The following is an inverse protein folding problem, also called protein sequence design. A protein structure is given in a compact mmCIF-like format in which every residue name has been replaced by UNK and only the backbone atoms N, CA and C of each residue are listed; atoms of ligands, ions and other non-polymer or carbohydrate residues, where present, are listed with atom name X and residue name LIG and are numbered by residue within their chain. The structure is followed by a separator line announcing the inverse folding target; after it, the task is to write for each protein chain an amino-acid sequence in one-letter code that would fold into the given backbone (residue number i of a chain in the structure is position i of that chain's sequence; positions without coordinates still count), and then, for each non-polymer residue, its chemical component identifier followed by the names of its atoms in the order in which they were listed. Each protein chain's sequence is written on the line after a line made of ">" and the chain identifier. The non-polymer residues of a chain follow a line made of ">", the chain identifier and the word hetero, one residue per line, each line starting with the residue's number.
data_IF_575307690377
#
_entry.id   IF_575307690377
#
_cell.length_a   1.000
_cell.length_b   1.000
_cell.length_c   1.000
_cell.angle_alpha   90.00
_cell.angle_beta   90.00
_cell.angle_gamma   90.00
#
_symmetry.space_group_name_H-M   'P 1'
#
loop_
_entity.id
_entity.type
_entity.pdbx_description
1 polymer ?
#
# COMPACT_ATOMS: atom_id res chain seq x y z
N UNK A 1 -42.85 48.23 32.04
CA UNK A 1 -42.79 47.07 31.89
C UNK A 1 -43.34 46.52 30.73
N UNK A 2 -43.35 46.30 29.18
CA UNK A 2 -42.65 45.17 28.94
C UNK A 2 -42.17 44.70 27.66
N UNK A 3 -41.08 44.87 27.77
CA UNK A 3 -40.19 44.44 26.40
C UNK A 3 -40.18 42.66 25.82
N UNK A 4 -41.37 42.99 24.49
CA UNK A 4 -41.66 40.97 24.04
C UNK A 4 -40.11 41.23 23.06
N UNK A 5 -39.42 39.86 23.80
CA UNK A 5 -38.19 39.40 23.25
C UNK A 5 -38.93 38.64 21.92
N UNK A 6 -38.35 38.75 20.77
CA UNK A 6 -39.09 38.00 19.84
C UNK A 6 -37.39 37.00 19.77
N UNK A 7 -37.92 35.69 20.49
CA UNK A 7 -37.14 34.77 19.96
C UNK A 7 -37.15 34.36 18.63
N UNK A 8 -36.41 34.43 18.21
CA UNK A 8 -35.35 33.85 16.82
C UNK A 8 -35.01 32.78 16.68
N UNK A 9 -36.04 31.63 16.85
CA UNK A 9 -35.31 30.41 16.57
C UNK A 9 -35.00 30.34 15.02
N UNK A 10 -33.28 29.93 15.46
CA UNK A 10 -32.79 29.74 14.42
C UNK A 10 -33.76 27.99 13.83
N UNK A 11 -34.38 28.05 12.81
CA UNK A 11 -34.71 26.75 12.20
C UNK A 11 -33.17 26.24 11.78
N UNK A 12 -32.77 25.31 12.28
CA UNK A 12 -31.98 24.59 11.99
C UNK A 12 -32.70 23.82 11.14
N UNK A 13 -32.95 23.94 9.78
CA UNK A 13 -33.60 23.09 8.80
C UNK A 13 -32.63 21.49 8.68
N UNK A 14 -33.16 20.92 9.50
CA UNK A 14 -32.49 19.33 9.76
C UNK A 14 -32.88 18.86 8.23
N UNK A 15 -31.95 18.26 7.31
CA UNK A 15 -32.28 17.78 5.72
C UNK A 15 -33.20 16.98 5.88
N UNK A 16 -34.16 16.61 4.74
CA UNK A 16 -35.21 15.92 4.72
C UNK A 16 -35.42 14.96 4.55
N UNK A 17 -35.55 13.52 5.80
CA UNK A 17 -35.28 12.19 5.48
C UNK A 17 -35.54 11.75 4.37
N UNK A 18 -34.56 11.32 3.17
CA UNK A 18 -34.36 10.94 2.08
C UNK A 18 -33.56 11.58 1.04
N UNK A 19 -32.56 12.52 1.30
CA UNK A 19 -31.73 13.36 0.59
C UNK A 19 -30.26 11.67 0.60
N UNK A 20 -30.36 11.52 -0.74
CA UNK A 20 -28.89 11.20 -0.82
C UNK A 20 -27.92 11.81 -1.28
N UNK A 21 -27.52 12.00 0.56
CA UNK A 21 -26.37 12.74 -0.03
C UNK A 21 -24.86 12.62 -0.83
N UNK A 22 -25.17 10.96 -1.03
CA UNK A 22 -23.80 10.58 -1.94
C UNK A 22 -23.85 10.98 -3.24
N UNK A 23 -25.17 10.84 -3.55
CA UNK A 23 -25.74 10.96 -5.11
C UNK A 23 -25.48 12.81 -5.25
N UNK A 24 -26.01 13.23 -4.20
CA UNK A 24 -26.10 15.26 -4.10
C UNK A 24 -24.33 15.40 -4.21
N UNK A 25 -23.19 15.13 -3.23
CA UNK A 25 -22.11 15.12 -3.40
C UNK A 25 -21.06 14.53 -4.16
N UNK A 26 -21.71 13.42 -5.67
CA UNK A 26 -20.98 13.05 -6.54
C UNK A 26 -20.10 11.58 -5.82
N UNK A 27 -20.56 11.24 -4.59
CA UNK A 27 -19.59 10.28 -4.17
C UNK A 27 -20.01 9.01 -4.70
N UNK A 28 -18.72 8.36 -5.55
CA UNK A 28 -18.81 7.43 -6.30
C UNK A 28 -18.58 6.39 -5.74
N UNK A 29 -19.68 5.27 -4.93
CA UNK A 29 -18.35 4.39 -4.62
C UNK A 29 -17.93 3.33 -5.28
N UNK A 30 -16.56 3.51 -5.33
CA UNK A 30 -15.73 2.50 -5.74
C UNK A 30 -16.06 1.16 -5.96
N UNK A 31 -16.77 0.52 -6.66
CA UNK A 31 -17.09 -0.94 -6.28
C UNK A 31 -15.60 -1.76 -7.39
N UNK A 32 -15.44 -2.78 -6.06
CA UNK A 32 -14.68 -3.80 -6.48
C UNK A 32 -14.77 -4.29 -7.82
N UNK A 33 -13.41 -4.83 -8.71
CA UNK A 33 -13.42 -5.84 -9.97
C UNK A 33 -13.81 -6.53 -9.66
N UNK A 34 -14.54 -7.35 -10.28
CA UNK A 34 -15.35 -8.73 -10.14
C UNK A 34 -14.14 -9.97 -10.42
N UNK A 35 -13.06 -9.45 -11.69
CA UNK A 35 -12.47 -10.77 -11.87
C UNK A 35 -11.05 -10.63 -10.56
N UNK A 36 -10.45 -8.87 -10.10
CA UNK A 36 -9.25 -9.10 -9.62
C UNK A 36 -9.27 -8.45 -8.02
N UNK A 37 -11.12 -8.29 -8.03
CA UNK A 37 -10.96 -7.83 -6.52
C UNK A 37 -10.24 -6.61 -6.52
N UNK A 38 -10.14 -5.77 -7.36
CA UNK A 38 -9.26 -5.00 -7.02
C UNK A 38 -10.04 -3.11 -7.62
N UNK A 39 -9.52 -2.50 -6.32
CA UNK A 39 -10.40 -0.85 -6.45
C UNK A 39 -9.92 -0.20 -7.71
N UNK A 40 -10.52 0.25 -8.54
CA UNK A 40 -10.24 1.21 -9.75
C UNK A 40 -9.65 1.77 -9.42
N UNK A 41 -8.17 2.00 -10.19
CA UNK A 41 -7.49 3.19 -10.25
C UNK A 41 -7.25 4.04 -11.01
N UNK A 42 -7.08 5.71 -10.97
CA UNK A 42 -7.06 6.56 -12.29
C UNK A 42 -5.84 5.87 -13.15
N UNK A 43 -5.50 6.20 -14.90
CA UNK A 43 -4.57 5.77 -15.68
C UNK A 43 -3.15 6.31 -15.27
N UNK A 44 -2.10 5.06 -15.06
CA UNK A 44 -0.99 5.72 -15.27
C UNK A 44 0.04 5.03 -16.22
N UNK A 45 1.23 5.51 -16.58
CA UNK A 45 1.79 4.80 -17.31
C UNK A 45 2.88 3.22 -16.32
N UNK A 46 2.52 2.48 -17.33
CA UNK A 46 2.95 1.38 -16.46
C UNK A 46 4.25 1.18 -16.94
N UNK A 47 5.30 0.60 -16.00
CA UNK A 47 6.90 0.73 -16.98
C UNK A 47 7.23 -0.60 -15.61
N UNK A 48 8.66 -1.43 -15.87
CA UNK A 48 9.27 -2.26 -15.07
C UNK A 48 10.35 -1.07 -14.70
N UNK A 49 10.64 0.14 -14.89
CA UNK A 49 11.55 1.31 -14.28
C UNK A 49 10.58 1.74 -13.15
N UNK A 50 8.87 1.63 -13.09
CA UNK A 50 8.48 2.11 -12.01
C UNK A 50 9.01 1.28 -10.60
N UNK A 51 9.58 0.31 -10.70
CA UNK A 51 9.98 -0.58 -9.61
C UNK A 51 10.96 0.11 -8.99
N UNK A 52 11.37 1.10 -9.09
CA UNK A 52 12.20 1.45 -8.82
C UNK A 52 13.82 0.71 -8.50
N UNK A 53 14.28 -0.28 -9.01
CA UNK A 53 16.01 -0.70 -9.28
C UNK A 53 16.11 -1.84 -10.40
N UNK A 54 17.02 -2.08 -10.66
CA UNK A 54 17.00 -2.77 -12.05
C UNK A 54 16.89 -4.38 -11.10
N UNK A 55 16.38 -5.41 -12.30
CA UNK A 55 16.21 -6.65 -11.51
C UNK A 55 17.95 -7.50 -11.19
N UNK A 56 17.94 -8.25 -10.34
CA UNK A 56 19.29 -9.05 -10.27
C UNK A 56 19.50 -9.90 -11.46
N UNK A 57 20.26 -10.48 -11.88
CA UNK A 57 20.54 -11.72 -12.71
C UNK A 57 20.87 -13.28 -11.36
N UNK A 58 20.47 -13.91 -10.64
CA UNK A 58 20.65 -14.50 -10.03
C UNK A 58 19.78 -15.78 -9.67
N UNK A 59 19.68 -16.82 -10.54
CA UNK A 59 19.08 -17.78 -9.76
C UNK A 59 19.63 -18.35 -8.38
N UNK A 60 20.19 -18.42 -8.12
CA UNK A 60 20.44 -18.43 -6.79
C UNK A 60 19.82 -18.02 -6.07
N UNK A 61 19.84 -16.76 -6.36
CA UNK A 61 18.71 -15.36 -5.15
C UNK A 61 17.66 -16.38 -5.56
N UNK A 62 16.28 -16.28 -6.52
CA UNK A 62 15.44 -16.53 -6.62
C UNK A 62 15.15 -18.12 -6.09
N UNK A 63 15.94 -18.86 -6.18
CA UNK A 63 16.01 -20.31 -5.55
C UNK A 63 16.01 -19.83 -3.80
N UNK A 64 16.58 -18.85 -3.10
CA UNK A 64 17.02 -18.79 -1.77
C UNK A 64 15.46 -18.15 -1.42
N UNK A 65 14.67 -17.43 -2.41
CA UNK A 65 13.58 -16.50 -1.78
C UNK A 65 12.45 -17.61 -2.24
N UNK A 66 12.37 -19.25 -2.80
CA UNK A 66 11.06 -20.20 -3.15
C UNK A 66 10.87 -20.14 -4.43
N UNK A 67 11.63 -19.44 -5.11
CA UNK A 67 11.10 -18.91 -6.32
C UNK A 67 9.80 -17.78 -6.79
N UNK A 68 8.87 -18.00 -7.27
CA UNK A 68 7.79 -16.87 -7.48
C UNK A 68 6.57 -17.33 -6.45
N UNK A 69 6.51 -18.58 -6.23
CA UNK A 69 5.48 -18.46 -5.14
C UNK A 69 5.97 -18.52 -3.39
N UNK A 70 7.18 -18.58 -2.95
CA UNK A 70 8.25 -17.98 -2.20
C UNK A 70 8.05 -16.41 -1.77
N UNK A 71 8.52 -15.54 -3.03
CA UNK A 71 8.22 -14.21 -3.14
C UNK A 71 6.47 -14.12 -2.88
N UNK A 72 5.74 -14.18 -3.25
CA UNK A 72 4.35 -14.01 -3.50
C UNK A 72 3.68 -14.32 -1.74
N UNK A 73 4.31 -15.30 -0.87
CA UNK A 73 3.83 -16.03 0.49
C UNK A 73 4.74 -14.39 1.04
N UNK A 74 5.85 -14.24 0.88
CA UNK A 74 6.95 -13.37 2.03
C UNK A 74 6.56 -11.71 1.81
N UNK A 75 5.36 -11.28 0.00
CA UNK A 75 5.15 -9.93 -0.10
C UNK A 75 3.65 -10.31 0.76
N UNK A 76 3.01 -11.05 0.90
CA UNK A 76 1.17 -11.20 1.38
C UNK A 76 1.44 -11.28 2.83
N UNK A 77 2.51 -11.75 3.73
CA UNK A 77 2.78 -11.89 4.86
C UNK A 77 3.42 -10.55 5.21
N UNK A 78 4.69 -9.74 4.91
CA UNK A 78 4.71 -8.65 5.16
C UNK A 78 3.45 -7.98 5.05
N UNK A 79 2.60 -7.96 3.85
CA UNK A 79 1.22 -7.21 4.68
C UNK A 79 0.22 -7.70 5.72
N UNK A 80 0.26 -8.64 5.97
CA UNK A 80 -0.42 -9.25 6.89
C UNK A 80 0.08 -8.66 8.69
N UNK A 81 1.82 -8.74 8.47
CA UNK A 81 2.22 -8.16 9.75
C UNK A 81 1.96 -7.01 9.77
N UNK A 82 2.18 -6.29 8.78
CA UNK A 82 1.60 -4.39 8.95
C UNK A 82 0.60 -4.53 9.18
N UNK A 83 -0.87 -4.99 8.97
CA UNK A 83 -1.99 -4.76 9.27
C UNK A 83 -2.05 -4.97 10.78
N UNK A 84 -1.70 -5.93 11.04
CA UNK A 84 -1.12 -6.31 12.50
C UNK A 84 -0.46 -5.69 13.50
N UNK A 85 0.44 -5.18 12.98
CA UNK A 85 1.88 -4.06 13.81
C UNK A 85 0.62 -2.83 14.18
N UNK A 86 0.91 -2.46 15.53
CA UNK A 86 0.23 -1.45 15.97
C UNK A 86 0.57 -0.13 15.66
N UNK A 87 2.14 -0.02 15.54
CA UNK A 87 2.50 1.09 14.86
C UNK A 87 2.29 1.87 13.45
N UNK A 88 1.87 0.99 12.37
CA UNK A 88 1.52 1.20 11.51
C UNK A 88 0.34 0.71 10.61
N UNK A 89 -0.71 -0.02 11.33
CA UNK A 89 -1.72 -0.92 10.81
C UNK A 89 -2.45 0.06 10.51
N UNK A 90 -2.81 1.12 10.91
CA UNK A 90 -4.12 2.33 10.78
C UNK A 90 -3.51 3.02 8.69
N UNK A 91 -2.31 2.94 8.48
CA UNK A 91 -2.03 3.30 7.06
C UNK A 91 -2.46 2.16 6.23
N UNK A 92 -2.29 0.96 6.13
CA UNK A 92 -2.70 -0.30 5.90
C UNK A 92 -4.29 -0.37 5.83
N UNK A 93 -4.61 0.02 6.91
CA UNK A 93 -6.84 -0.51 6.39
C UNK A 93 -7.70 0.65 5.86
N UNK A 94 -6.49 1.37 5.65
CA UNK A 94 -7.37 2.83 4.38
C UNK A 94 -6.75 2.29 3.20
N UNK A 95 -5.91 0.79 2.93
CA UNK A 95 -5.84 0.72 1.25
C UNK A 95 -6.25 -0.51 0.96
N UNK A 96 -6.64 -0.48 -0.41
CA UNK A 96 -6.81 -1.74 -0.94
C UNK A 96 -5.92 -2.58 -1.04
N UNK A 97 -6.22 -3.85 -0.22
CA UNK A 97 -5.04 -4.41 0.18
C UNK A 97 -4.96 -5.87 -0.99
N UNK A 98 -5.85 -6.48 -1.70
CA UNK A 98 -5.70 -6.77 -2.61
C UNK A 98 -4.77 -6.54 -3.63
N UNK A 99 -5.12 -5.05 -4.32
CA UNK A 99 -3.99 -4.64 -5.33
C UNK A 99 -2.46 -4.29 -4.24
N UNK A 100 -2.64 -4.24 -2.84
CA UNK A 100 -0.97 -3.97 -2.40
C UNK A 100 -0.41 -5.32 -2.52
N UNK A 101 -0.72 -6.54 -1.82
CA UNK A 101 -0.59 -7.59 -2.11
C UNK A 101 0.27 -8.01 -3.67
N UNK A 102 -0.32 -7.94 -4.51
CA UNK A 102 0.16 -8.48 -6.11
C UNK A 102 0.56 -7.20 -6.07
N UNK A 103 0.71 -6.44 -6.15
CA UNK A 103 2.31 -4.43 -6.40
C UNK A 103 3.37 -5.11 -5.56
N UNK A 104 3.26 -5.27 -4.56
CA UNK A 104 4.11 -5.90 -3.70
C UNK A 104 4.88 -7.48 -4.13
N UNK A 105 3.79 -8.27 -4.33
CA UNK A 105 4.82 -9.60 -4.98
C UNK A 105 5.37 -8.87 -5.97
N UNK A 106 4.62 -8.80 -7.13
CA UNK A 106 5.59 -7.91 -8.48
C UNK A 106 6.74 -8.03 -8.12
N UNK A 107 6.64 -6.12 -7.06
CA UNK A 107 7.80 -5.44 -7.30
C UNK A 107 9.68 -6.68 -6.57
N UNK A 108 8.65 -7.21 -5.84
CA UNK A 108 9.80 -8.00 -5.17
C UNK A 108 10.15 -9.02 -6.63
N UNK A 109 9.23 -9.82 -6.87
CA UNK A 109 10.03 -11.05 -7.98
C UNK A 109 10.52 -10.40 -9.08
N UNK A 110 10.23 -9.17 -9.73
CA UNK A 110 10.80 -8.49 -10.52
C UNK A 110 12.40 -8.01 -9.89
N UNK A 111 12.71 -6.96 -8.51
CA UNK A 111 13.49 -7.04 -8.60
C UNK A 111 14.79 -8.10 -8.22
N UNK A 112 13.97 -9.69 -7.53
CA UNK A 112 14.97 -10.57 -7.52
C UNK A 112 15.11 -11.19 -8.55
N UNK A 113 14.59 -11.17 -9.68
CA UNK A 113 14.89 -11.44 -11.18
C UNK A 113 13.93 -12.39 -11.39
N UNK A 114 13.11 -12.64 -11.01
CA UNK A 114 12.13 -13.74 -10.85
C UNK A 114 11.36 -14.00 -12.09
N UNK A 115 11.97 -12.94 -13.12
CA UNK A 115 10.56 -13.16 -14.42
C UNK A 115 9.39 -12.31 -14.44
N UNK A 116 9.12 -11.52 -13.37
CA UNK A 116 7.98 -11.36 -13.22
C UNK A 116 7.91 -9.87 -13.80
N UNK A 117 6.84 -9.10 -14.58
CA UNK A 117 6.74 -7.76 -14.53
C UNK A 117 6.11 -6.92 -13.40
N UNK A 118 6.66 -5.70 -13.11
CA UNK A 118 6.00 -5.05 -12.09
C UNK A 118 5.09 -3.59 -12.82
N UNK A 119 3.71 -4.00 -12.42
CA UNK A 119 2.74 -3.45 -13.21
C UNK A 119 2.08 -1.80 -12.00
N UNK A 120 2.58 -1.87 -11.48
CA UNK A 120 2.52 -0.48 -9.94
C UNK A 120 3.01 0.94 -10.74
N UNK A 121 2.47 1.41 -9.83
CA UNK A 121 2.60 3.36 -9.79
C UNK A 121 4.49 3.07 -9.22
N UNK A 122 5.32 4.41 -9.58
CA UNK A 122 6.28 4.36 -9.22
C UNK A 122 6.35 4.77 -7.29
N UNK A 123 7.60 4.96 -6.98
CA UNK A 123 7.58 4.37 -5.29
C UNK A 123 6.91 6.00 -5.04
N UNK A 124 7.46 7.17 -5.69
CA UNK A 124 6.97 8.79 -5.28
C UNK A 124 5.15 8.76 -5.26
N UNK A 125 4.99 8.41 -6.54
CA UNK A 125 3.15 8.58 -6.62
C UNK A 125 2.50 7.88 -5.71
N UNK A 126 2.52 6.46 -5.68
CA UNK A 126 2.04 5.38 -4.90
C UNK A 126 2.20 6.18 -3.54
N UNK A 127 2.85 6.78 -3.09
CA UNK A 127 3.09 7.28 -1.04
C UNK A 127 2.91 8.63 -1.23
N UNK A 128 2.91 9.60 -2.35
CA UNK A 128 2.36 10.90 -2.64
C UNK A 128 1.25 10.98 -1.13
N UNK A 129 1.43 12.04 -0.54
CA UNK A 129 0.42 12.38 0.62
C UNK A 129 -0.26 12.10 1.69
N UNK A 130 1.10 10.35 1.80
CA UNK A 130 0.35 9.57 2.73
C UNK A 130 1.16 10.17 4.42
N UNK A 131 2.13 11.02 4.60
CA UNK A 131 2.53 11.56 5.37
C UNK A 131 3.79 10.33 6.23
N UNK A 132 4.55 9.28 5.46
CA UNK A 132 4.84 8.21 6.08
C UNK A 132 6.17 8.21 6.71
N UNK A 133 6.21 8.57 8.15
CA UNK A 133 7.84 8.66 8.24
C UNK A 133 8.97 7.76 8.46
N UNK A 134 9.76 8.07 8.68
CA UNK A 134 10.84 7.08 8.53
C UNK A 134 10.78 6.20 10.12
N UNK A 135 10.17 6.50 10.77
CA UNK A 135 9.64 5.19 12.27
C UNK A 135 8.48 4.53 11.39
N UNK A 136 7.73 4.98 10.41
CA UNK A 136 6.67 3.86 9.70
C UNK A 136 7.67 3.11 8.84
N UNK A 137 8.45 3.53 8.19
CA UNK A 137 9.15 3.04 6.75
C UNK A 137 9.90 1.93 8.22
N UNK A 138 10.72 2.20 9.13
CA UNK A 138 11.80 1.48 10.13
C UNK A 138 10.57 -0.17 10.78
N UNK A 139 9.57 0.21 10.88
CA UNK A 139 8.48 -0.73 11.56
C UNK A 139 8.07 -2.24 10.59
N UNK A 140 7.82 -0.94 8.60
CA UNK A 140 7.79 -2.04 7.61
C UNK A 140 8.59 -2.69 7.69
N UNK A 141 9.86 -2.38 7.22
CA UNK A 141 11.10 -2.82 7.26
C UNK A 141 11.99 -4.34 8.18
N UNK A 142 11.07 -3.88 9.41
CA UNK A 142 11.17 -5.03 10.42
C UNK A 142 10.35 -6.06 10.05
N UNK A 143 8.95 -5.52 9.63
CA UNK A 143 7.86 -7.03 9.08
C UNK A 143 8.59 -7.55 7.95
N UNK A 144 8.68 -6.75 7.17
CA UNK A 144 9.47 -7.19 5.85
C UNK A 144 10.71 -8.66 6.50
N UNK A 145 11.51 -8.16 6.80
CA UNK A 145 12.61 -8.86 7.94
C UNK A 145 11.61 -10.27 7.99
N UNK A 146 10.75 -10.40 8.96
CA UNK A 146 9.92 -11.21 10.26
C UNK A 146 9.33 -12.15 9.00
N UNK A 147 8.77 -11.16 8.11
CA UNK A 147 8.30 -12.79 6.66
C UNK A 147 9.48 -13.65 5.99
N UNK A 148 10.56 -12.48 5.77
CA UNK A 148 11.51 -13.49 5.03
C UNK A 148 11.98 -14.39 6.21
N UNK A 149 12.37 -14.30 7.40
CA UNK A 149 12.64 -15.25 8.49
C UNK A 149 12.02 -16.36 8.53
N UNK A 150 10.58 -15.97 8.60
CA UNK A 150 9.26 -17.10 8.83
C UNK A 150 9.21 -17.89 7.52
N UNK A 151 9.44 -17.30 6.20
CA UNK A 151 9.87 -18.25 4.91
C UNK A 151 11.18 -18.90 4.80
N UNK A 152 12.44 -18.56 5.71
CA UNK A 152 13.23 -19.14 5.76
C UNK A 152 14.70 -18.63 4.75
N UNK A 153 14.48 -18.03 4.51
CA UNK A 153 15.37 -17.06 3.57
C UNK A 153 16.49 -17.13 3.61
N UNK A 154 17.69 -17.38 3.39
CA UNK A 154 18.81 -16.65 4.51
C UNK A 154 18.97 -15.26 4.58
N UNK A 155 19.63 -14.71 5.70
CA UNK A 155 19.86 -13.38 6.21
C UNK A 155 21.12 -12.67 4.93
N UNK A 156 21.73 -13.44 4.20
CA UNK A 156 22.03 -12.90 2.96
C UNK A 156 21.95 -12.47 2.15
N UNK A 157 20.73 -13.29 1.68
CA UNK A 157 19.88 -12.87 0.58
C UNK A 157 19.03 -11.94 0.89
N UNK A 158 18.06 -11.98 2.21
CA UNK A 158 17.24 -10.78 2.47
C UNK A 158 18.01 -9.53 2.25
N UNK A 159 19.00 -9.31 2.57
CA UNK A 159 20.02 -7.95 2.56
C UNK A 159 19.66 -7.64 1.24
N UNK A 160 19.95 -8.60 0.34
CA UNK A 160 19.84 -8.06 -0.89
C UNK A 160 18.76 -7.60 -1.61
N UNK A 161 17.72 -8.19 -1.16
CA UNK A 161 16.69 -7.42 -1.60
C UNK A 161 16.64 -5.97 -0.56
N UNK A 162 16.41 -5.95 0.55
CA UNK A 162 16.73 -4.93 1.07
C UNK A 162 17.44 -3.66 0.44
N UNK A 163 18.79 -4.13 -0.10
CA UNK A 163 19.83 -3.14 -0.60
C UNK A 163 18.79 -2.96 -1.83
N UNK A 164 18.16 -3.39 -3.16
CA UNK A 164 17.40 -2.68 -3.51
C UNK A 164 16.06 -1.90 -3.21
N UNK A 165 16.06 -2.20 -2.30
CA UNK A 165 14.54 -1.33 -1.71
C UNK A 165 14.63 0.29 -0.92
N UNK A 166 16.24 0.26 -0.47
CA UNK A 166 16.46 1.13 0.55
C UNK A 166 16.86 2.88 0.07
N UNK A 167 17.25 2.81 -1.50
CA UNK A 167 17.20 4.25 -1.79
C UNK A 167 15.81 4.83 -2.24
N UNK A 168 14.59 3.61 -1.96
CA UNK A 168 13.33 4.24 -2.39
C UNK A 168 12.75 4.97 -1.24
N UNK A 169 13.25 4.99 -0.29
CA UNK A 169 12.92 5.76 1.25
C UNK A 169 12.84 7.25 1.02
N UNK A 170 13.38 7.31 -0.20
CA UNK A 170 13.48 9.25 -0.64
C UNK A 170 12.37 9.67 -1.22
N UNK A 171 11.68 8.64 -1.66
CA UNK A 171 10.50 8.89 -2.69
C UNK A 171 9.22 8.48 -1.85
N UNK A 172 9.32 8.19 -0.30
CA UNK A 172 8.56 7.41 0.75
C UNK A 172 8.38 8.47 1.42
N UNK A 173 9.43 8.53 2.38
CA UNK A 173 9.27 9.33 3.26
C UNK A 173 9.06 10.93 2.97
N UNK A 174 7.78 11.26 4.15
CA UNK A 174 8.09 12.95 4.23
C UNK A 174 8.94 13.60 5.70
N UNK A 175 8.75 14.64 5.56
CA UNK A 175 10.12 15.17 6.55
C UNK A 175 8.72 15.40 7.78
#
# INVERSE_FOLDING_TARGET
>A
MTAAAAALLLLQQVPAEGTDWDAEFGVELKQRDPVTGELPVDPFHQSNANAGAVPYDSARLVHDFGGREGIARIAARTVELSEADPRIAAIFAAHDTVRLKRTLSEQFCYLLGAGCDYTGRDMKTSHNGMGVTKADMNALVENLQAAMREEGVPFAAQNRLLAKLAPMSGDVVEP
#
